data_IF_340565059823
#
_entry.id   IF_340565059823
#
_cell.length_a   1.000
_cell.length_b   1.000
_cell.length_c   1.000
_cell.angle_alpha   90.00
_cell.angle_beta   90.00
_cell.angle_gamma   90.00
#
_symmetry.space_group_name_H-M   'P 1'
#
loop_
_entity.id
_entity.type
_entity.pdbx_description
1 polymer ?
#
# COMPACT_ATOMS: atom_id res chain seq x y z
N UNK A 1 -9.18 0.70 9.46
CA UNK A 1 -9.55 1.50 7.87
C UNK A 1 -8.64 2.83 8.10
N UNK A 2 -7.79 3.28 9.09
CA UNK A 2 -7.47 4.32 9.31
C UNK A 2 -6.03 4.46 8.91
N UNK A 3 -5.30 3.06 9.39
CA UNK A 3 -3.83 3.29 9.36
C UNK A 3 -3.30 2.55 7.40
N UNK A 4 -4.25 2.44 6.79
CA UNK A 4 -4.30 1.69 5.60
C UNK A 4 -4.21 2.90 4.59
N UNK A 5 -3.84 4.20 4.80
CA UNK A 5 -2.97 5.18 4.04
C UNK A 5 -4.00 5.87 2.98
N UNK A 6 -5.65 4.93 2.51
CA UNK A 6 -6.55 5.25 1.75
C UNK A 6 -7.16 6.47 2.41
N UNK A 7 -7.56 6.22 3.47
CA UNK A 7 -8.30 7.57 4.37
C UNK A 7 -7.93 8.79 4.60
N UNK A 8 -6.45 8.18 5.49
CA UNK A 8 -5.77 9.62 5.91
C UNK A 8 -4.74 8.61 5.05
N UNK A 9 -3.95 10.25 5.00
CA UNK A 9 -2.59 10.24 4.27
C UNK A 9 -1.77 9.54 5.50
N UNK A 10 -0.97 9.09 5.49
CA UNK A 10 0.23 8.45 5.68
C UNK A 10 1.30 9.31 6.83
N UNK A 11 1.67 10.39 6.21
CA UNK A 11 2.46 11.59 5.97
C UNK A 11 2.06 12.16 7.22
N UNK A 12 1.06 12.63 7.73
CA UNK A 12 0.42 13.64 8.20
C UNK A 12 -0.44 13.24 9.19
N UNK A 13 -0.10 11.72 9.82
CA UNK A 13 -0.34 10.87 10.83
C UNK A 13 0.31 11.47 11.78
N UNK A 14 -0.39 11.36 13.59
CA UNK A 14 1.01 11.71 14.91
C UNK A 14 1.61 10.76 14.59
N UNK A 15 3.04 10.94 15.30
CA UNK A 15 4.39 9.87 15.10
C UNK A 15 3.92 8.70 15.48
N UNK A 16 3.12 8.41 16.98
CA UNK A 16 2.74 7.27 17.22
C UNK A 16 1.88 6.54 16.22
N UNK A 17 0.78 6.90 16.11
CA UNK A 17 -0.16 5.71 14.81
C UNK A 17 1.18 5.72 13.80
N UNK A 18 2.23 6.65 13.22
CA UNK A 18 2.91 6.22 11.66
C UNK A 18 3.27 4.90 12.37
N UNK A 19 4.01 4.78 13.73
CA UNK A 19 4.92 3.69 14.08
C UNK A 19 3.81 2.44 14.13
N UNK A 20 2.32 2.44 14.68
CA UNK A 20 1.45 1.54 14.55
C UNK A 20 0.95 1.20 13.20
N UNK A 21 1.14 1.89 12.07
CA UNK A 21 0.54 1.38 10.73
C UNK A 21 1.82 0.80 10.36
N UNK A 22 2.93 0.51 10.88
CA UNK A 22 3.98 0.13 9.98
C UNK A 22 4.03 -1.60 10.85
N UNK A 23 3.29 -1.81 11.69
CA UNK A 23 2.70 -3.18 12.65
C UNK A 23 1.48 -3.61 11.79
N UNK A 24 0.60 -2.95 10.75
CA UNK A 24 -0.57 -2.84 10.71
C UNK A 24 -1.00 -3.90 9.31
N UNK A 25 -1.20 -5.23 9.10
CA UNK A 25 -1.53 -5.81 8.39
C UNK A 25 -1.85 -5.11 7.22
N UNK A 26 -3.21 -4.61 7.36
CA UNK A 26 -3.92 -3.42 6.43
C UNK A 26 -3.66 -2.60 5.63
N UNK A 27 -2.02 -1.68 6.29
CA UNK A 27 -1.16 -1.31 5.25
C UNK A 27 0.17 -1.76 4.49
N UNK A 28 0.16 -2.99 4.74
CA UNK A 28 1.11 -3.60 4.11
C UNK A 28 0.06 -4.52 2.80
N UNK A 29 -0.98 -4.90 3.40
CA UNK A 29 -2.10 -5.22 2.42
C UNK A 29 -2.52 -4.41 1.17
N UNK A 30 -2.97 -3.27 2.04
CA UNK A 30 -3.40 -2.63 0.88
C UNK A 30 -2.24 -1.75 -0.30
N UNK A 31 -0.77 -1.80 0.53
CA UNK A 31 0.56 -1.65 -0.21
C UNK A 31 0.45 -2.34 -1.39
N UNK A 32 0.66 -3.90 -0.88
CA UNK A 32 0.88 -4.80 -2.10
C UNK A 32 0.03 -5.09 -2.80
N UNK A 33 -1.87 -4.65 -2.43
CA UNK A 33 -2.62 -4.91 -3.51
C UNK A 33 -2.82 -3.75 -4.67
N UNK A 34 -1.84 -2.00 -4.07
CA UNK A 34 -2.03 -1.35 -5.31
C UNK A 34 -0.73 -1.91 -5.90
N UNK A 35 0.19 -2.31 -5.51
CA UNK A 35 1.45 -2.68 -6.40
C UNK A 35 0.94 -3.37 -7.37
N UNK A 36 0.43 -4.30 -7.18
CA UNK A 36 0.11 -5.61 -7.78
C UNK A 36 -0.85 -5.27 -8.97
N UNK A 37 -2.29 -4.34 -8.90
CA UNK A 37 -2.91 -3.76 -9.41
C UNK A 37 -2.25 -2.72 -10.54
N UNK A 38 -1.96 -1.68 -10.31
CA UNK A 38 -1.06 -0.64 -11.29
C UNK A 38 0.07 -0.83 -12.24
N UNK A 39 0.68 -1.32 -11.17
CA UNK A 39 1.99 -1.87 -12.03
C UNK A 39 2.12 -2.62 -13.62
N UNK A 40 2.65 -1.98 -14.03
CA UNK A 40 2.47 -2.89 -15.88
C UNK A 40 0.97 -2.57 -16.55
N UNK A 41 0.16 -2.06 -15.89
CA UNK A 41 -1.12 -1.51 -16.40
C UNK A 41 -1.41 0.29 -16.83
N UNK A 42 -1.11 -0.12 -18.31
CA UNK A 42 -1.79 1.76 -18.74
C UNK A 42 -2.94 1.97 -18.48
N UNK A 43 -3.56 3.63 -17.98
CA UNK A 43 -4.63 3.43 -17.59
C UNK A 43 -4.87 4.48 -19.19
N UNK A 44 -5.92 4.82 -19.44
CA UNK A 44 -6.20 6.32 -20.52
C UNK A 44 -7.20 6.76 -19.61
N UNK A 45 -6.53 8.20 -20.20
CA UNK A 45 -6.71 9.37 -19.26
C UNK A 45 -7.17 10.53 -20.46
N UNK A 46 -8.45 10.67 -20.74
CA UNK A 46 -8.89 11.88 -21.64
C UNK A 46 -9.14 12.91 -20.86
N UNK A 47 -7.92 14.31 -21.40
CA UNK A 47 -8.25 15.47 -21.25
C UNK A 47 -8.66 16.38 -22.20
N UNK A 48 -10.26 16.98 -22.09
CA UNK A 48 -10.91 17.18 -23.80
C UNK A 48 -10.89 16.41 -25.15
N UNK A 49 -9.84 16.83 -25.61
CA UNK A 49 -9.96 15.63 -27.20
C UNK A 49 -8.90 15.11 -27.17
N UNK A 50 -7.86 15.07 -25.88
CA UNK A 50 -6.92 14.38 -26.16
C UNK A 50 -6.63 13.23 -24.91
N UNK A 51 -6.44 11.90 -25.65
CA UNK A 51 -6.06 10.88 -24.73
C UNK A 51 -4.96 10.02 -25.00
N UNK A 52 -4.12 10.39 -23.54
CA UNK A 52 -3.00 9.69 -23.45
C UNK A 52 -2.83 8.46 -22.17
N UNK A 53 -1.73 8.33 -22.18
CA UNK A 53 -1.79 6.88 -21.81
C UNK A 53 -1.05 7.14 -20.23
N UNK A 54 -1.89 6.95 -18.89
CA UNK A 54 -0.89 7.13 -18.03
C UNK A 54 -0.51 5.85 -17.08
N UNK A 55 0.88 5.54 -16.72
CA UNK A 55 1.13 4.36 -15.96
C UNK A 55 0.74 4.27 -14.83
N UNK A 56 0.01 3.39 -14.63
CA UNK A 56 -0.35 2.82 -13.24
C UNK A 56 0.32 3.30 -11.94
N UNK A 57 1.83 2.91 -12.43
CA UNK A 57 2.71 2.89 -11.25
C UNK A 57 2.43 4.77 -10.35
N UNK A 58 2.50 5.43 -11.23
CA UNK A 58 2.18 7.24 -11.68
C UNK A 58 1.49 7.38 -10.45
N UNK A 59 -0.05 6.59 -10.35
CA UNK A 59 -0.76 6.40 -9.22
C UNK A 59 -0.41 6.12 -7.66
N UNK A 60 -0.13 5.00 -7.86
CA UNK A 60 0.45 4.87 -6.45
C UNK A 60 2.18 5.21 -6.18
N UNK A 61 2.67 6.11 -6.87
CA UNK A 61 3.94 6.82 -6.54
C UNK A 61 2.82 8.09 -5.86
N UNK A 62 2.40 8.53 -6.61
CA UNK A 62 1.52 9.97 -6.19
C UNK A 62 0.82 9.26 -4.41
N UNK A 63 0.28 8.40 -4.50
CA UNK A 63 0.13 7.44 -3.00
C UNK A 63 0.87 7.32 -1.96
N UNK A 64 2.40 7.60 -2.36
CA UNK A 64 3.31 7.04 -1.31
C UNK A 64 2.89 5.96 -1.02
N UNK A 65 2.90 5.25 -1.65
CA UNK A 65 2.28 3.93 -1.48
C UNK A 65 3.47 2.66 -2.45
N UNK A 66 4.73 2.91 -2.92
CA UNK A 66 5.55 2.51 -3.71
C UNK A 66 7.11 2.66 -2.78
N UNK A 67 7.33 3.00 -1.82
CA UNK A 67 7.98 2.91 -0.63
C UNK A 67 9.12 1.71 -0.58
N UNK A 68 8.86 0.58 -0.34
CA UNK A 68 8.92 -0.59 -0.30
C UNK A 68 8.56 -1.99 -1.69
N UNK A 69 9.41 -2.48 -1.92
CA UNK A 69 9.41 -3.40 -3.13
C UNK A 69 8.19 -4.52 -2.32
N UNK A 70 7.05 -5.09 -3.56
CA UNK A 70 5.84 -6.29 -2.95
C UNK A 70 5.97 -7.30 -2.63
N UNK A 71 8.02 -7.68 -2.83
CA UNK A 71 8.29 -8.56 -1.92
C UNK A 71 8.38 -8.76 -0.41
N UNK A 72 8.37 -7.39 -0.26
CA UNK A 72 8.57 -6.96 1.18
C UNK A 72 7.45 -6.72 2.00
N UNK A 73 6.28 -6.24 1.12
CA UNK A 73 4.76 -6.55 1.76
C UNK A 73 4.69 -7.97 2.25
N UNK A 74 4.91 -9.09 1.18
CA UNK A 74 4.43 -10.44 1.40
C UNK A 74 5.37 -10.43 2.88
N UNK A 75 6.53 -10.43 2.63
CA UNK A 75 7.38 -10.84 3.91
C UNK A 75 6.35 -10.47 5.27
N UNK A 76 6.39 -9.12 4.86
CA UNK A 76 5.69 -8.51 6.45
C UNK A 76 4.32 -9.23 7.05
N UNK A 77 3.61 -9.26 5.90
CA UNK A 77 2.59 -9.91 6.03
C UNK A 77 2.59 -11.46 6.36
N UNK A 78 3.48 -12.33 6.25
CA UNK A 78 4.07 -13.42 6.78
C UNK A 78 4.22 -13.46 7.92
N UNK A 79 4.95 -12.74 8.37
CA UNK A 79 5.84 -12.41 9.83
C UNK A 79 4.80 -12.34 10.48
N UNK A 80 3.76 -11.50 10.76
CA UNK A 80 2.38 -10.90 11.29
C UNK A 80 1.48 -12.47 11.42
N UNK A 81 1.16 -13.24 10.21
CA UNK A 81 0.68 -14.36 10.63
C UNK A 81 1.20 -15.10 11.59
N UNK A 82 2.80 -15.39 11.30
CA UNK A 82 3.40 -16.42 12.30
C UNK A 82 3.74 -15.85 13.53
N UNK A 83 3.74 -14.22 13.96
CA UNK A 83 3.45 -13.88 15.35
C UNK A 83 2.27 -14.26 15.28
N UNK A 84 0.82 -13.96 14.75
CA UNK A 84 -0.49 -14.63 15.32
C UNK A 84 -0.49 -16.01 15.71
N UNK A 85 0.25 -16.78 14.70
CA UNK A 85 0.24 -18.31 15.21
C UNK A 85 0.56 -18.60 16.07
N UNK A 86 2.23 -18.26 16.79
CA UNK A 86 2.51 -18.34 17.71
C UNK A 86 1.74 -17.50 18.99
N UNK A 87 1.01 -16.69 18.82
CA UNK A 87 0.18 -16.04 19.72
C UNK A 87 -0.97 -17.08 20.22
N UNK A 88 -1.36 -17.92 19.19
CA UNK A 88 -2.24 -18.12 19.40
C UNK A 88 -1.94 -19.95 19.95
N UNK A 89 -1.06 -20.33 19.80
CA UNK A 89 -0.67 -21.83 20.01
C UNK A 89 0.09 -21.46 22.09
N UNK A 90 0.11 -20.15 22.38
CA UNK A 90 0.33 -20.22 23.77
C UNK A 90 -0.43 -19.76 24.57
#
# INVERSE_FOLDING_TARGET
>A
YLTGGFVISLENMWLVASWLSYASFMRWGFEGMLQVQFRGNKYPVTIANLTFNVDGIHVVEAMKMNQYPLFSCYLVLLAICLGFMLLYFL
#
